data_IF_491354295553
#
_entry.id   IF_491354295553
#
_cell.length_a   1.000
_cell.length_b   1.000
_cell.length_c   1.000
_cell.angle_alpha   90.00
_cell.angle_beta   90.00
_cell.angle_gamma   90.00
#
_symmetry.space_group_name_H-M   'P 1'
#
loop_
_entity.id
_entity.type
_entity.pdbx_description
1 polymer ?
#
# COMPACT_ATOMS: atom_id res chain seq x y z
N UNK A 1 5.93 -9.90 -24.22
CA UNK A 1 5.66 -8.17 -23.69
C UNK A 1 5.24 -7.79 -22.03
N UNK A 2 6.34 -7.63 -21.70
CA UNK A 2 6.57 -7.50 -20.20
C UNK A 2 4.95 -6.59 -19.25
N UNK A 3 4.52 -7.68 -18.84
CA UNK A 3 3.33 -6.95 -17.98
C UNK A 3 4.02 -6.24 -16.55
N UNK A 4 4.29 -4.68 -17.24
CA UNK A 4 5.14 -4.26 -16.24
C UNK A 4 4.21 -4.33 -14.60
N UNK A 5 4.07 -4.96 -13.99
CA UNK A 5 3.01 -4.09 -12.65
C UNK A 5 3.41 -2.90 -12.22
N UNK A 6 3.13 -2.13 -12.94
CA UNK A 6 3.69 -0.39 -12.82
C UNK A 6 2.51 -0.70 -11.33
N UNK A 7 3.22 -0.01 -10.31
CA UNK A 7 2.11 0.61 -9.55
C UNK A 7 1.60 2.01 -9.78
N UNK A 8 0.42 1.84 -10.71
CA UNK A 8 -0.19 2.86 -11.14
C UNK A 8 -0.58 4.25 -10.57
N UNK A 9 -0.99 3.91 -9.28
CA UNK A 9 -1.03 5.09 -8.02
C UNK A 9 -0.57 4.54 -7.16
N UNK A 10 0.32 5.34 -6.38
CA UNK A 10 0.87 5.45 -5.40
C UNK A 10 0.60 6.74 -4.56
N UNK A 11 -0.64 6.54 -3.61
CA UNK A 11 -0.94 7.46 -2.77
C UNK A 11 0.27 7.30 -1.56
N UNK A 12 0.70 8.57 -0.57
CA UNK A 12 1.09 8.80 0.54
C UNK A 12 0.15 9.29 1.71
N UNK A 13 -0.14 8.92 2.95
CA UNK A 13 -1.11 9.30 3.52
C UNK A 13 0.13 9.03 5.17
N UNK A 14 0.41 10.21 5.88
CA UNK A 14 1.87 10.24 6.54
C UNK A 14 3.39 9.23 6.23
N UNK A 15 3.36 8.47 7.15
CA UNK A 15 4.58 7.42 6.96
C UNK A 15 3.90 6.63 5.43
N UNK A 16 3.01 6.45 5.65
CA UNK A 16 2.69 5.05 4.70
C UNK A 16 2.08 5.45 3.08
N UNK A 17 2.79 4.61 2.60
CA UNK A 17 2.51 4.62 1.28
C UNK A 17 1.38 3.51 0.35
N UNK A 18 0.99 3.94 -0.07
CA UNK A 18 -0.32 2.97 -0.73
C UNK A 18 -0.05 2.39 -2.49
N UNK A 19 0.38 1.41 -2.71
CA UNK A 19 0.46 1.00 -4.22
C UNK A 19 -0.08 0.22 -4.22
N UNK A 20 -1.34 0.71 -5.78
CA UNK A 20 -2.09 -0.17 -6.24
C UNK A 20 -1.54 -0.48 -7.36
N UNK A 21 -1.72 -2.24 -7.31
CA UNK A 21 -0.96 -3.11 -8.41
C UNK A 21 -2.23 -3.88 -9.00
N UNK A 22 -1.92 -4.45 -10.29
CA UNK A 22 -2.75 -5.76 -10.58
C UNK A 22 -2.33 -7.11 -10.86
N UNK A 23 -3.13 -7.51 -10.28
CA UNK A 23 -2.55 -9.23 -10.09
C UNK A 23 -2.37 -10.00 -11.61
N UNK A 24 -2.06 -10.90 -11.58
CA UNK A 24 -1.88 -11.90 -13.34
C UNK A 24 -3.76 -12.28 -13.33
N UNK A 25 -4.31 -11.85 -12.54
CA UNK A 25 -6.00 -12.09 -12.79
C UNK A 25 -6.65 -10.89 -13.31
N UNK A 26 -5.77 -9.89 -12.69
CA UNK A 26 -6.19 -8.84 -13.31
C UNK A 26 -7.06 -7.81 -12.28
N UNK A 27 -6.90 -8.27 -11.22
CA UNK A 27 -7.75 -7.70 -10.19
C UNK A 27 -6.61 -6.55 -9.40
N UNK A 28 -7.22 -5.52 -9.41
CA UNK A 28 -6.58 -4.38 -8.44
C UNK A 28 -6.35 -4.60 -7.38
N UNK A 29 -5.54 -4.64 -6.80
CA UNK A 29 -4.77 -5.00 -5.01
C UNK A 29 -4.04 -3.70 -4.96
N UNK A 30 -4.50 -3.05 -3.35
CA UNK A 30 -3.92 -2.06 -2.94
C UNK A 30 -2.87 -2.60 -1.62
N UNK A 31 -1.18 -2.54 -1.74
CA UNK A 31 -0.36 -2.60 -0.95
C UNK A 31 -0.26 -1.53 -0.11
N UNK A 32 -0.47 -1.01 1.04
CA UNK A 32 -0.14 0.27 2.03
C UNK A 32 1.39 -0.07 3.12
N UNK A 33 1.93 0.25 2.87
CA UNK A 33 3.52 -0.01 3.65
C UNK A 33 3.54 1.43 3.97
N UNK A 34 4.37 1.12 5.69
CA UNK A 34 4.80 2.41 6.27
C UNK A 34 6.10 2.21 6.06
N UNK A 35 6.88 3.27 5.45
CA UNK A 35 8.16 3.71 5.32
C UNK A 35 8.99 4.19 6.20
N UNK A 36 8.59 4.14 7.32
CA UNK A 36 9.44 4.65 8.20
C UNK A 36 10.15 3.60 8.70
N UNK A 37 11.66 4.17 8.96
CA UNK A 37 12.46 3.22 9.36
C UNK A 37 12.22 2.33 10.40
N UNK A 38 12.79 0.90 11.06
CA UNK A 38 12.31 0.05 12.15
C UNK A 38 10.53 -0.11 12.25
N UNK A 39 9.68 0.23 11.27
CA UNK A 39 8.43 0.26 11.92
C UNK A 39 8.30 -1.16 11.02
N UNK A 40 8.38 -1.75 9.89
CA UNK A 40 8.14 -2.74 9.05
C UNK A 40 6.88 -3.11 8.46
N UNK A 41 5.75 -2.34 8.97
CA UNK A 41 4.39 -2.39 8.78
C UNK A 41 4.11 -2.30 7.03
N UNK A 42 3.50 -3.62 6.32
CA UNK A 42 2.97 -3.44 5.18
C UNK A 42 1.53 -4.66 5.40
N UNK A 43 0.21 -4.24 4.42
CA UNK A 43 -0.72 -4.88 4.61
C UNK A 43 -1.57 -4.56 2.90
N UNK A 44 -1.46 -5.93 2.57
CA UNK A 44 -2.62 -6.11 1.69
C UNK A 44 -3.74 -6.00 1.64
N UNK A 45 -4.11 -5.15 0.20
CA UNK A 45 -5.99 -4.64 0.54
C UNK A 45 -6.56 -4.89 -0.77
N UNK A 46 -7.86 -5.42 -1.06
CA UNK A 46 -8.62 -5.47 -2.15
C UNK A 46 -9.18 -4.77 -2.28
N UNK A 47 -9.12 -3.30 -1.81
CA UNK A 47 -9.86 -2.46 -1.91
C UNK A 47 -9.05 -0.85 -1.11
N UNK A 48 -9.16 0.18 -1.83
CA UNK A 48 -8.48 1.72 -1.73
C UNK A 48 -8.77 2.07 -0.67
N UNK A 49 -10.25 2.08 -0.26
CA UNK A 49 -10.80 2.87 0.73
C UNK A 49 -10.34 1.70 2.05
N UNK A 50 -9.79 0.64 1.83
CA UNK A 50 -9.78 -0.09 3.38
C UNK A 50 -8.02 -0.10 3.42
N UNK A 51 -7.33 0.15 2.58
CA UNK A 51 -5.81 0.29 2.59
C UNK A 51 -5.72 1.79 3.00
N UNK A 52 -6.50 2.62 2.66
CA UNK A 52 -5.95 4.15 3.50
C UNK A 52 -6.83 4.07 4.51
N UNK A 53 -7.53 3.78 4.87
CA UNK A 53 -8.19 3.33 6.49
C UNK A 53 -7.03 2.78 7.17
N UNK A 54 -6.57 2.22 6.79
CA UNK A 54 -5.62 1.17 7.74
C UNK A 54 -4.24 2.45 7.65
N UNK A 55 -3.81 3.08 6.84
CA UNK A 55 -2.70 3.72 6.38
C UNK A 55 -2.95 5.46 7.28
N UNK A 56 -4.22 5.68 7.41
CA UNK A 56 -4.99 6.92 8.64
C UNK A 56 -5.04 6.53 10.02
N UNK A 57 -5.56 4.71 10.24
CA UNK A 57 -5.05 4.47 11.48
C UNK A 57 -4.50 4.06 11.78
N UNK A 58 -3.13 3.48 11.09
CA UNK A 58 -1.48 3.09 11.33
C UNK A 58 -0.86 4.32 12.73
N UNK A 59 -0.82 4.13 13.10
CA UNK A 59 0.40 4.86 14.47
C UNK A 59 1.29 4.17 14.65
N UNK A 60 2.17 4.82 13.66
CA UNK A 60 4.08 4.46 13.47
C UNK A 60 4.20 4.53 15.21
N UNK A 61 4.54 3.25 15.47
CA UNK A 61 5.23 3.23 16.91
C UNK A 61 6.77 3.05 17.08
N UNK A 62 7.57 3.97 16.09
CA UNK A 62 8.81 3.34 15.78
C UNK A 62 9.51 4.64 17.57
N UNK A 63 10.48 3.82 18.56
CA UNK A 63 10.65 4.17 19.60
C UNK A 63 12.09 4.86 19.30
#
# INVERSE_FOLDING_TARGET
>A
MPMRDFFHSVMQIGPVQIGTHRDRHGQTKHAAVCTTDDCGWSADYSSQSAAQLAARTHRCKVR
#
